data_IF_335532535110
#
_entry.id   IF_335532535110
#
_cell.length_a   1.000
_cell.length_b   1.000
_cell.length_c   1.000
_cell.angle_alpha   90.00
_cell.angle_beta   90.00
_cell.angle_gamma   90.00
#
_symmetry.space_group_name_H-M   'P 1'
#
loop_
_entity.id
_entity.type
_entity.pdbx_description
1 polymer ?
#
# COMPACT_ATOMS: atom_id res chain seq x y z
N UNK A 1 31.61 -73.07 -9.92
CA UNK A 1 29.96 -72.68 -10.01
C UNK A 1 29.85 -72.40 -8.27
N UNK A 2 28.68 -71.67 -8.23
CA UNK A 2 27.97 -70.67 -7.23
C UNK A 2 28.37 -68.89 -7.04
N UNK A 3 27.35 -68.93 -7.83
CA UNK A 3 26.72 -67.07 -7.83
C UNK A 3 27.53 -66.31 -7.07
N UNK A 4 27.39 -65.20 -7.31
CA UNK A 4 27.61 -63.85 -5.94
C UNK A 4 26.75 -62.54 -6.98
N UNK A 5 25.61 -62.84 -6.38
CA UNK A 5 24.88 -61.37 -6.25
C UNK A 5 24.51 -60.26 -7.09
N UNK A 6 23.27 -60.82 -7.66
CA UNK A 6 22.45 -58.74 -8.42
C UNK A 6 22.74 -58.15 -7.32
N UNK A 7 23.18 -57.17 -7.95
CA UNK A 7 22.86 -55.43 -7.44
C UNK A 7 22.77 -54.78 -8.80
N UNK A 8 22.33 -54.18 -9.39
CA UNK A 8 21.78 -53.81 -10.51
C UNK A 8 21.88 -52.35 -9.79
N UNK A 9 22.99 -50.97 -9.55
CA UNK A 9 23.34 -49.80 -8.93
C UNK A 9 22.62 -49.07 -10.06
N UNK A 10 21.20 -49.22 -10.73
CA UNK A 10 20.71 -47.88 -11.51
C UNK A 10 20.01 -47.01 -10.41
N UNK A 11 20.59 -46.07 -9.99
CA UNK A 11 20.09 -45.00 -8.77
C UNK A 11 19.50 -43.92 -10.26
N UNK A 12 17.93 -44.20 -9.71
CA UNK A 12 17.62 -42.51 -11.00
C UNK A 12 18.14 -41.49 -10.52
N UNK A 13 18.64 -41.07 -10.89
CA UNK A 13 19.16 -39.51 -10.79
C UNK A 13 17.67 -38.27 -10.72
N UNK A 14 17.01 -38.22 -9.45
CA UNK A 14 15.64 -37.73 -10.05
C UNK A 14 16.33 -36.36 -9.85
N UNK A 15 16.29 -35.56 -11.13
CA UNK A 15 16.78 -33.88 -10.99
C UNK A 15 15.02 -33.58 -11.21
N UNK A 16 15.03 -32.78 -9.59
CA UNK A 16 13.97 -32.09 -9.14
C UNK A 16 13.61 -30.56 -10.09
N UNK A 17 13.31 -30.77 -11.34
CA UNK A 17 13.06 -29.67 -12.19
C UNK A 17 12.02 -28.57 -11.75
N UNK A 18 12.16 -27.98 -10.80
CA UNK A 18 12.00 -26.91 -10.61
C UNK A 18 10.99 -25.68 -11.91
N UNK A 19 9.90 -26.22 -12.19
CA UNK A 19 9.71 -25.48 -13.43
C UNK A 19 8.88 -23.91 -12.84
N UNK A 20 9.48 -23.15 -13.16
CA UNK A 20 9.80 -21.88 -12.84
C UNK A 20 8.62 -21.02 -14.33
N UNK A 21 7.13 -20.65 -13.73
CA UNK A 21 5.98 -20.19 -14.69
C UNK A 21 6.94 -19.14 -15.53
N UNK A 22 6.55 -19.33 -16.73
CA UNK A 22 6.68 -18.26 -17.58
C UNK A 22 5.72 -16.99 -17.57
N UNK A 23 5.89 -15.97 -18.53
CA UNK A 23 5.24 -14.63 -18.13
C UNK A 23 3.95 -14.97 -18.86
N UNK A 24 3.92 -16.18 -20.19
CA UNK A 24 3.07 -16.66 -20.51
C UNK A 24 1.94 -17.68 -19.80
N UNK A 25 2.28 -18.26 -19.42
CA UNK A 25 1.37 -19.30 -18.58
C UNK A 25 0.99 -18.45 -17.26
N UNK A 26 1.36 -17.55 -16.51
CA UNK A 26 0.81 -16.34 -15.61
C UNK A 26 -0.61 -15.75 -16.61
N UNK A 27 -0.18 -15.33 -17.55
CA UNK A 27 -1.49 -14.47 -18.41
C UNK A 27 -2.48 -15.47 -19.11
N UNK A 28 -2.18 -17.16 -19.43
CA UNK A 28 -3.14 -18.00 -19.00
C UNK A 28 -4.07 -18.34 -17.82
N UNK A 29 -3.15 -17.73 -16.99
CA UNK A 29 -4.52 -17.91 -15.35
C UNK A 29 -4.72 -16.42 -15.27
N UNK A 30 -4.75 -15.60 -16.07
CA UNK A 30 -5.23 -14.06 -16.29
C UNK A 30 -4.24 -13.46 -15.32
N UNK A 31 -2.93 -13.92 -14.86
CA UNK A 31 -2.05 -12.92 -13.96
C UNK A 31 -1.22 -12.42 -14.57
N UNK A 32 -1.03 -11.13 -14.71
CA UNK A 32 0.29 -10.06 -15.04
C UNK A 32 1.43 -10.11 -14.30
N UNK A 33 1.98 -10.61 -14.55
CA UNK A 33 3.69 -11.04 -13.64
C UNK A 33 3.91 -9.65 -13.57
N UNK A 34 4.32 -8.86 -14.73
CA UNK A 34 4.97 -7.74 -14.26
C UNK A 34 4.21 -6.63 -13.31
N UNK A 35 2.96 -6.85 -12.94
CA UNK A 35 2.06 -5.64 -11.92
C UNK A 35 1.87 -6.36 -10.80
N UNK A 36 1.93 -8.12 -10.48
CA UNK A 36 1.83 -8.27 -9.57
C UNK A 36 2.78 -8.45 -8.27
N UNK A 37 2.20 -8.42 -7.65
CA UNK A 37 3.16 -7.77 -6.02
C UNK A 37 2.94 -9.01 -5.64
N UNK A 38 3.63 -9.97 -4.70
CA UNK A 38 3.47 -11.17 -3.55
C UNK A 38 2.68 -10.77 -2.21
N UNK A 39 2.48 -9.43 -2.05
CA UNK A 39 1.89 -8.93 -1.10
C UNK A 39 0.10 -8.96 -1.54
N UNK A 40 0.27 -8.86 -2.67
CA UNK A 40 -1.47 -8.91 -3.00
C UNK A 40 -1.74 -10.17 -3.14
N UNK A 41 -0.99 -11.27 -3.49
CA UNK A 41 -1.18 -12.34 -3.00
C UNK A 41 -1.57 -13.35 -1.80
N UNK A 42 -0.89 -12.61 -1.24
CA UNK A 42 -0.88 -13.04 0.21
C UNK A 42 -2.59 -12.50 1.06
N UNK A 43 -2.64 -11.30 0.50
CA UNK A 43 -4.18 -10.86 0.89
C UNK A 43 -5.12 -11.57 0.40
N UNK A 44 -5.14 -12.13 -0.94
CA UNK A 44 -6.49 -13.03 -1.11
C UNK A 44 -7.26 -14.15 -0.14
N UNK A 45 -6.66 -14.32 1.03
CA UNK A 45 -6.93 -15.00 1.42
C UNK A 45 -8.42 -14.44 2.56
N UNK A 46 -7.75 -12.90 2.61
CA UNK A 46 -8.86 -12.34 3.52
C UNK A 46 -10.41 -12.35 2.83
N UNK A 47 -10.30 -11.90 1.59
CA UNK A 47 -11.35 -12.23 0.86
C UNK A 47 -12.05 -13.45 0.34
N UNK A 48 -11.51 -14.76 0.32
CA UNK A 48 -12.02 -16.45 0.29
C UNK A 48 -11.33 -17.08 -0.75
N UNK A 49 -10.48 -16.37 -1.81
CA UNK A 49 -9.87 -16.64 -2.75
C UNK A 49 -8.47 -17.55 -2.72
N UNK A 50 -8.65 -18.44 -1.43
CA UNK A 50 -7.50 -19.26 -1.50
C UNK A 50 -7.07 -19.97 -2.42
N UNK A 51 -7.77 -20.65 -3.27
CA UNK A 51 -7.45 -21.56 -4.61
C UNK A 51 -6.82 -20.76 -5.25
N UNK A 52 -6.90 -19.42 -5.73
CA UNK A 52 -5.84 -18.50 -6.76
C UNK A 52 -4.81 -18.05 -5.77
N UNK A 53 -4.87 -18.22 -4.93
CA UNK A 53 -3.05 -17.84 -3.75
C UNK A 53 -1.60 -18.83 -4.60
N UNK A 54 -2.14 -19.67 -5.05
CA UNK A 54 -1.07 -20.85 -5.14
C UNK A 54 -0.72 -20.39 -6.08
N UNK A 55 -1.63 -20.21 -7.23
CA UNK A 55 -1.31 -19.80 -8.64
C UNK A 55 -0.82 -18.36 -8.58
N UNK A 56 -0.95 -17.10 -7.98
CA UNK A 56 -0.83 -15.99 -7.80
C UNK A 56 0.53 -15.89 -7.02
N UNK A 57 1.41 -16.73 -6.03
CA UNK A 57 2.33 -16.59 -5.52
C UNK A 57 3.81 -16.89 -6.49
N UNK A 58 3.15 -18.06 -7.68
CA UNK A 58 4.05 -18.80 -8.76
C UNK A 58 4.21 -17.39 -9.68
N UNK A 59 3.26 -16.52 -9.71
CA UNK A 59 3.14 -15.40 -10.69
C UNK A 59 3.69 -14.26 -10.39
N UNK A 60 3.91 -14.04 -8.70
CA UNK A 60 4.46 -12.41 -8.35
C UNK A 60 5.68 -11.81 -8.64
N UNK A 61 5.82 -10.79 -8.45
CA UNK A 61 6.84 -10.31 -8.11
C UNK A 61 7.56 -9.82 -6.64
N UNK A 62 7.95 -10.08 -6.30
CA UNK A 62 8.52 -9.96 -4.57
C UNK A 62 8.44 -8.53 -4.22
N UNK A 63 8.27 -7.97 -3.30
CA UNK A 63 7.76 -6.75 -2.83
C UNK A 63 9.26 -6.45 -2.76
N UNK A 64 9.32 -4.90 -3.03
CA UNK A 64 10.05 -4.29 -2.26
C UNK A 64 10.21 -3.73 -0.78
N UNK A 65 10.56 -3.75 0.33
CA UNK A 65 10.07 -3.19 1.24
C UNK A 65 9.59 -2.32 1.69
N UNK A 66 9.73 -1.09 0.36
CA UNK A 66 8.91 0.02 0.23
C UNK A 66 7.50 -0.05 -0.55
N UNK A 67 7.20 -0.87 -1.17
CA UNK A 67 6.22 -1.45 -2.28
C UNK A 67 4.85 -1.68 -1.52
N UNK A 68 4.94 -2.41 -0.14
CA UNK A 68 3.87 -3.32 0.48
C UNK A 68 3.33 -2.45 1.55
N UNK A 69 4.21 -1.49 1.87
CA UNK A 69 3.73 -0.49 3.23
C UNK A 69 3.52 0.61 2.69
N UNK A 70 2.38 1.26 3.07
CA UNK A 70 1.86 2.66 2.34
C UNK A 70 2.14 3.44 3.40
N UNK A 71 3.52 4.45 2.61
CA UNK A 71 3.87 5.29 3.31
C UNK A 71 3.17 5.90 4.14
N UNK A 72 3.64 6.12 5.24
CA UNK A 72 3.09 6.72 5.82
C UNK A 72 3.84 8.01 6.47
N UNK A 73 3.41 9.46 6.40
CA UNK A 73 3.82 10.67 6.68
C UNK A 73 3.89 11.19 8.00
N UNK A 74 4.95 12.11 8.56
CA UNK A 74 4.48 12.42 10.19
C UNK A 74 3.70 13.63 9.95
N UNK A 75 3.76 15.08 8.64
CA UNK A 75 3.12 15.73 8.89
C UNK A 75 2.96 15.93 7.15
N UNK A 76 1.82 17.12 6.90
CA UNK A 76 1.02 17.60 5.93
C UNK A 76 0.66 18.63 5.93
N UNK A 77 0.65 19.51 4.64
CA UNK A 77 0.17 20.84 4.70
C UNK A 77 -0.47 20.64 3.27
N UNK A 78 -1.66 21.05 3.53
CA UNK A 78 -2.53 21.31 2.14
C UNK A 78 -2.87 22.92 2.28
N UNK A 79 -2.29 23.05 1.03
CA UNK A 79 -2.15 24.43 0.60
C UNK A 79 -3.42 25.04 -0.52
N UNK A 80 -4.57 25.68 -0.31
CA UNK A 80 -5.75 25.84 -0.45
C UNK A 80 -5.92 27.45 -1.38
N UNK A 81 -6.40 28.00 -2.51
CA UNK A 81 -6.94 29.30 -2.55
C UNK A 81 -8.46 29.53 -2.11
N UNK A 82 -8.62 30.28 -1.26
CA UNK A 82 -9.71 31.01 -1.13
C UNK A 82 -11.11 31.24 -2.60
N UNK A 83 -10.35 31.80 -3.02
CA UNK A 83 -10.28 32.60 -4.57
C UNK A 83 -10.86 31.36 -5.54
N UNK A 84 -10.63 30.09 -5.20
CA UNK A 84 -11.04 28.92 -6.17
C UNK A 84 -12.11 27.86 -5.82
N UNK A 85 -12.46 28.55 -4.03
CA UNK A 85 -14.15 27.36 -3.57
C UNK A 85 -14.81 26.93 -4.04
N UNK A 86 -15.31 27.86 -4.52
CA UNK A 86 -16.29 28.30 -5.90
C UNK A 86 -16.20 26.93 -7.65
N UNK A 87 -15.22 26.78 -7.45
CA UNK A 87 -14.64 25.64 -8.84
C UNK A 87 -14.10 24.33 -7.75
N UNK A 88 -13.83 24.30 -6.83
CA UNK A 88 -13.65 23.05 -5.57
C UNK A 88 -14.73 23.06 -3.99
N UNK A 89 -15.67 22.99 -4.79
CA UNK A 89 -16.44 23.19 -3.29
C UNK A 89 -16.46 22.01 -2.44
N UNK A 90 -16.01 20.61 -2.92
CA UNK A 90 -15.96 19.45 -1.92
C UNK A 90 -14.73 19.56 -1.19
N UNK A 91 -13.44 20.46 -1.25
CA UNK A 91 -12.18 20.94 -0.81
C UNK A 91 -12.51 22.14 0.09
N UNK A 92 -13.57 22.99 -0.11
CA UNK A 92 -14.34 23.78 0.52
C UNK A 92 -14.70 23.08 1.58
N UNK A 93 -15.70 22.61 1.42
CA UNK A 93 -17.02 21.22 2.54
C UNK A 93 -15.97 20.43 2.97
N UNK A 94 -14.41 20.10 3.11
CA UNK A 94 -13.71 19.42 3.89
C UNK A 94 -12.80 19.96 4.80
N UNK A 95 -12.19 21.31 4.19
CA UNK A 95 -12.27 22.71 4.96
C UNK A 95 -12.73 23.36 6.10
N UNK A 96 -14.12 23.15 5.77
CA UNK A 96 -15.12 23.98 6.50
C UNK A 96 -15.74 23.34 7.74
N UNK A 97 -15.63 22.00 7.39
CA UNK A 97 -16.19 20.55 8.28
C UNK A 97 -15.21 20.56 9.59
N UNK A 98 -15.90 19.48 10.52
CA UNK A 98 -15.31 18.93 11.47
C UNK A 98 -14.10 17.61 11.00
N UNK A 99 -14.24 17.60 10.27
CA UNK A 99 -12.88 16.09 9.41
C UNK A 99 -11.74 16.92 9.62
N UNK A 100 -11.20 18.48 9.15
CA UNK A 100 -9.72 18.41 9.81
C UNK A 100 -9.12 18.14 11.12
N UNK A 101 -10.23 18.85 11.92
CA UNK A 101 -9.91 18.66 13.56
C UNK A 101 -9.55 16.71 13.65
N UNK A 102 -9.35 16.30 12.92
CA UNK A 102 -9.47 14.81 13.37
C UNK A 102 -7.57 14.08 13.28
N UNK A 103 -7.57 15.38 12.30
CA UNK A 103 -5.53 15.30 11.57
C UNK A 103 -5.29 16.21 12.05
N UNK A 104 -4.49 16.47 13.53
CA UNK A 104 -3.21 17.14 14.28
C UNK A 104 -2.15 17.40 13.73
N UNK A 105 -1.41 16.56 12.90
CA UNK A 105 -0.72 16.73 11.72
C UNK A 105 -0.72 17.29 10.40
N UNK A 106 -2.34 17.51 10.05
CA UNK A 106 -2.32 18.10 9.17
C UNK A 106 -2.85 20.05 9.52
N UNK A 107 -1.88 20.42 8.20
CA UNK A 107 -2.09 22.16 8.52
C UNK A 107 -2.43 22.54 7.30
N UNK A 108 -3.70 23.61 7.03
CA UNK A 108 -4.29 24.36 6.24
C UNK A 108 -3.60 25.61 5.72
N UNK A 109 -3.30 25.87 4.37
CA UNK A 109 -2.24 27.12 4.43
C UNK A 109 -2.89 27.48 3.19
N UNK A 110 -3.57 29.12 3.17
CA UNK A 110 -3.87 29.97 2.43
C UNK A 110 -3.12 30.61 1.26
N UNK A 111 -2.73 29.73 -0.04
CA UNK A 111 -2.41 30.44 -0.91
C UNK A 111 -3.12 31.17 -2.01
N UNK A 112 -2.48 32.38 -2.43
CA UNK A 112 -3.58 32.81 -3.31
C UNK A 112 -3.22 32.24 -5.21
N UNK A 113 -3.98 32.22 -5.42
CA UNK A 113 -4.02 31.63 -7.47
C UNK A 113 -3.62 30.49 -7.27
N UNK A 114 -3.08 29.43 -6.12
CA UNK A 114 -2.96 27.93 -6.30
C UNK A 114 -3.91 27.18 -6.45
N UNK A 115 -4.20 26.15 -7.23
CA UNK A 115 -5.19 24.93 -7.53
C UNK A 115 -4.69 24.14 -5.96
N UNK A 116 -5.75 23.25 -5.60
CA UNK A 116 -5.62 22.75 -3.88
C UNK A 116 -4.77 21.52 -4.19
N UNK A 117 -3.58 21.61 -3.80
CA UNK A 117 -2.30 20.59 -3.29
C UNK A 117 -1.99 20.17 -2.18
N UNK A 118 -1.85 18.98 -1.96
CA UNK A 118 -0.90 18.01 -0.68
C UNK A 118 0.36 18.01 -0.60
N UNK A 119 1.02 18.64 0.48
CA UNK A 119 2.49 18.60 0.31
C UNK A 119 2.50 17.74 1.62
N UNK A 120 2.84 16.52 1.43
CA UNK A 120 3.66 15.25 2.44
C UNK A 120 5.36 15.39 2.94
N UNK A 121 5.59 15.85 4.39
CA UNK A 121 6.80 16.00 4.70
C UNK A 121 6.99 15.04 5.65
N UNK A 122 8.55 14.93 6.03
CA UNK A 122 8.45 14.10 6.94
C UNK A 122 9.33 15.37 8.26
N UNK A 123 9.82 14.24 9.38
CA UNK A 123 9.19 14.73 11.06
C UNK A 123 10.48 16.25 11.13
N UNK A 124 11.26 16.58 9.93
CA UNK A 124 11.86 17.64 10.09
C UNK A 124 10.93 18.84 9.16
N UNK A 125 9.79 18.55 8.11
CA UNK A 125 9.15 19.77 8.00
C UNK A 125 9.66 19.85 6.32
N UNK A 126 10.72 18.68 5.51
CA UNK A 126 11.01 18.69 4.26
C UNK A 126 9.80 18.01 3.77
N UNK A 127 9.63 18.35 2.73
CA UNK A 127 8.65 18.10 1.68
C UNK A 127 9.12 16.35 0.98
N UNK A 128 8.55 15.85 1.01
CA UNK A 128 9.06 14.20 0.49
C UNK A 128 8.01 14.19 -0.76
N UNK A 129 6.59 14.49 -0.63
CA UNK A 129 5.76 14.27 -2.24
C UNK A 129 4.64 15.24 -2.06
N UNK A 130 4.35 15.68 -3.52
CA UNK A 130 3.21 16.65 -3.21
C UNK A 130 2.33 16.40 -4.73
N UNK A 131 0.66 16.03 -4.12
CA UNK A 131 -0.07 15.78 -4.87
C UNK A 131 -1.28 16.96 -5.70
N UNK A 132 -1.57 16.70 -6.27
CA UNK A 132 -2.92 17.58 -6.87
C UNK A 132 -4.09 16.54 -6.47
N UNK A 133 -5.34 17.43 -5.54
CA UNK A 133 -6.29 17.20 -5.47
C UNK A 133 -7.30 17.72 -5.85
N UNK A 134 -7.31 18.61 -7.12
CA UNK A 134 -8.63 18.77 -8.10
C UNK A 134 -9.39 18.20 -8.10
N UNK A 135 -9.05 17.04 -8.31
CA UNK A 135 -10.77 15.74 -8.87
C UNK A 135 -11.04 14.73 -7.34
N UNK A 136 -10.48 15.80 -6.32
CA UNK A 136 -10.68 14.74 -5.14
C UNK A 136 -12.29 14.97 -4.63
N UNK A 137 -13.06 13.87 -4.03
CA UNK A 137 -14.37 14.33 -3.25
C UNK A 137 -14.03 14.71 -1.90
N UNK A 138 -14.64 14.89 -1.04
CA UNK A 138 -14.74 15.54 0.66
C UNK A 138 -14.02 13.61 1.61
N UNK A 139 -14.81 12.98 0.45
CA UNK A 139 -14.80 11.77 1.61
C UNK A 139 -13.15 11.06 0.93
N UNK A 140 -12.77 11.12 -0.13
CA UNK A 140 -11.56 10.83 -0.57
C UNK A 140 -10.18 11.76 -0.02
N UNK A 141 -10.36 13.12 -0.09
CA UNK A 141 -9.53 13.92 1.32
C UNK A 141 -9.49 13.13 2.67
N UNK A 142 -10.44 12.78 3.34
CA UNK A 142 -10.82 12.50 4.51
C UNK A 142 -9.65 10.81 4.22
N UNK A 143 -10.00 10.01 3.94
CA UNK A 143 -9.52 8.49 3.72
C UNK A 143 -7.94 8.89 3.54
N UNK A 144 -7.64 9.57 2.55
CA UNK A 144 -6.29 9.93 2.29
C UNK A 144 -5.59 9.89 3.47
N UNK A 145 -5.82 11.12 4.28
CA UNK A 145 -5.06 11.42 5.24
C UNK A 145 -5.38 10.53 6.49
N UNK A 146 -6.30 10.06 6.31
CA UNK A 146 -6.85 8.35 7.84
C UNK A 146 -5.26 7.46 7.19
N UNK A 147 -5.35 7.21 6.45
CA UNK A 147 -4.31 6.36 5.37
C UNK A 147 -2.77 6.69 5.56
N UNK A 148 -2.77 8.18 5.06
CA UNK A 148 -1.09 8.53 4.94
C UNK A 148 -0.33 9.45 6.09
N UNK A 149 -1.22 9.78 6.72
CA UNK A 149 -0.82 10.42 7.90
C UNK A 149 -0.28 9.58 9.23
N UNK A 150 0.38 9.62 9.85
CA UNK A 150 0.64 9.11 11.70
C UNK A 150 -0.21 9.47 12.14
N UNK A 151 -0.75 8.17 12.90
CA UNK A 151 -1.65 8.66 13.92
C UNK A 151 -1.18 8.99 15.18
N UNK A 152 -1.50 9.82 16.18
CA UNK A 152 -1.06 10.08 17.37
C UNK A 152 -2.02 9.27 18.28
N UNK A 153 -0.67 7.93 18.44
CA UNK A 153 -1.38 6.74 19.42
C UNK A 153 -1.45 7.77 20.71
N UNK A 154 -2.63 7.81 21.25
CA UNK A 154 -3.07 7.81 22.87
C UNK A 154 -2.21 7.12 23.76
N UNK A 155 -1.19 6.64 23.94
CA UNK A 155 -0.02 5.35 24.72
C UNK A 155 -0.57 6.12 25.97
N UNK A 156 -0.66 6.96 26.65
CA UNK A 156 -1.48 7.40 27.82
C UNK A 156 -2.70 6.85 28.55
N UNK A 157 -3.27 5.88 28.33
CA UNK A 157 -4.43 5.25 28.45
C UNK A 157 -4.52 4.10 29.12
N UNK A 158 -3.12 3.33 28.92
CA UNK A 158 -3.07 2.39 29.46
C UNK A 158 -2.75 1.87 30.93
N UNK A 159 -1.79 3.17 31.86
CA UNK A 159 -0.76 2.96 32.29
C UNK A 159 -1.22 3.23 33.92
N UNK A 160 -2.80 2.87 34.14
CA UNK A 160 -3.60 3.21 35.13
C UNK A 160 -4.04 1.98 36.31
N UNK A 161 -3.54 0.61 35.55
CA UNK A 161 -4.13 -0.73 36.32
C UNK A 161 -2.61 -1.27 36.27
N UNK A 162 -1.72 -0.88 37.37
CA UNK A 162 -1.02 -1.74 38.22
C UNK A 162 -1.52 -1.51 39.51
N UNK A 163 -2.44 -2.72 39.90
CA UNK A 163 -2.23 -3.24 41.02
C UNK A 163 -1.54 -4.44 41.51
#
# INVERSE_FOLDING_TARGET
MKALVVSCFLLPLLVMISAEFSAEDCRELGLIKSQLFCSSCNSLSDYGLIELKEHCLECCQKDTATDTKLKVYPMAVLEVCTCKFGAYPQIQAFIKSDRPAKFPNLTIKYVRGLDPIVKLMDEQGNVKETLSITKWNTDTVQEFFETRLSKVEDDDYLKTNRV
#
